data_IF_089313574010
#
_entry.id   IF_089313574010
#
_cell.length_a   1.000
_cell.length_b   1.000
_cell.length_c   1.000
_cell.angle_alpha   90.00
_cell.angle_beta   90.00
_cell.angle_gamma   90.00
#
_symmetry.space_group_name_H-M   'P 1'
#
loop_
_entity.id
_entity.type
_entity.pdbx_description
1 polymer ?
#
# COMPACT_ATOMS: atom_id res chain seq x y z
N UNK A 1 -3.14 -16.77 13.76
CA UNK A 1 -2.40 -17.33 12.87
C UNK A 1 -0.89 -17.21 12.95
N UNK A 2 -0.11 -18.13 13.22
CA UNK A 2 1.14 -18.05 13.70
C UNK A 2 2.13 -17.21 12.87
N UNK A 3 2.15 -15.77 13.26
CA UNK A 3 2.94 -14.64 12.30
C UNK A 3 4.17 -15.28 11.12
N UNK A 4 4.96 -16.37 11.75
CA UNK A 4 5.89 -16.90 10.65
C UNK A 4 5.53 -17.71 9.69
N UNK A 5 4.17 -18.31 9.51
CA UNK A 5 3.39 -19.15 8.42
C UNK A 5 2.96 -17.71 7.22
N UNK A 6 2.85 -16.29 8.13
CA UNK A 6 2.23 -15.36 7.28
C UNK A 6 3.64 -14.86 5.81
N UNK A 7 5.08 -15.34 6.08
CA UNK A 7 6.01 -15.03 5.11
C UNK A 7 6.36 -16.12 4.66
N UNK A 8 6.18 -16.81 3.36
CA UNK A 8 6.81 -18.03 2.79
C UNK A 8 8.81 -17.40 2.30
N UNK A 9 9.26 -18.08 2.81
CA UNK A 9 10.88 -17.85 2.35
C UNK A 9 10.91 -17.97 0.78
N UNK A 10 12.01 -17.35 0.33
CA UNK A 10 12.33 -17.22 -1.21
C UNK A 10 12.06 -19.39 -1.94
N UNK A 11 12.46 -19.95 -1.03
CA UNK A 11 12.91 -21.54 -1.02
C UNK A 11 11.40 -22.23 -0.76
N UNK A 12 10.50 -21.70 -0.19
CA UNK A 12 9.69 -22.13 -0.04
C UNK A 12 8.28 -21.36 -0.71
N UNK A 13 8.78 -20.95 -1.96
CA UNK A 13 7.56 -20.38 -3.03
C UNK A 13 6.76 -18.95 -2.60
N UNK A 14 7.84 -18.65 -1.72
CA UNK A 14 7.56 -17.01 -1.14
C UNK A 14 8.73 -16.06 -2.23
N UNK A 15 8.48 -14.81 -1.74
CA UNK A 15 9.42 -14.13 -2.32
C UNK A 15 9.86 -12.83 -1.25
N UNK A 16 9.93 -13.59 0.32
CA UNK A 16 10.59 -13.29 1.49
C UNK A 16 12.06 -13.64 1.74
N UNK A 17 13.10 -12.71 1.74
CA UNK A 17 14.46 -13.38 2.05
C UNK A 17 13.88 -13.25 3.93
N UNK A 18 13.98 -14.43 4.66
CA UNK A 18 13.74 -14.43 5.71
C UNK A 18 15.06 -14.46 6.53
N UNK A 19 15.71 -13.82 7.48
CA UNK A 19 16.85 -13.82 8.74
C UNK A 19 16.47 -13.68 9.86
N UNK A 20 17.18 -14.16 10.78
CA UNK A 20 17.23 -13.74 12.15
C UNK A 20 18.65 -13.17 12.76
N UNK A 21 18.46 -12.29 13.35
CA UNK A 21 18.80 -11.52 13.54
C UNK A 21 19.95 -11.74 14.96
N UNK A 22 21.27 -11.07 15.09
CA UNK A 22 21.97 -11.38 16.77
C UNK A 22 20.91 -10.34 17.76
N UNK A 23 20.86 -11.13 18.47
CA UNK A 23 20.27 -10.34 20.37
C UNK A 23 21.11 -8.89 20.43
N UNK A 24 22.57 -8.84 19.79
CA UNK A 24 22.93 -7.65 21.12
C UNK A 24 23.16 -6.49 19.98
N UNK A 25 22.80 -6.75 18.76
CA UNK A 25 22.92 -5.28 17.68
C UNK A 25 22.25 -5.74 16.64
N UNK A 26 20.97 -6.29 16.72
CA UNK A 26 20.48 -7.00 15.54
C UNK A 26 21.31 -6.86 14.23
N UNK A 27 22.24 -7.65 14.00
CA UNK A 27 23.10 -8.10 13.36
C UNK A 27 22.65 -9.25 11.79
N UNK A 28 22.86 -8.61 10.81
CA UNK A 28 22.29 -9.76 9.83
C UNK A 28 23.24 -9.84 8.79
N UNK A 29 23.81 -10.78 8.32
CA UNK A 29 24.56 -10.83 6.90
C UNK A 29 23.97 -11.29 5.91
N UNK A 30 23.94 -10.58 4.43
CA UNK A 30 23.09 -10.65 3.90
C UNK A 30 24.39 -11.36 2.47
N UNK A 31 23.99 -12.67 2.10
CA UNK A 31 24.85 -12.96 1.09
C UNK A 31 24.43 -12.37 -0.16
N UNK A 32 25.74 -12.25 -0.90
CA UNK A 32 25.75 -12.01 -2.51
C UNK A 32 24.69 -12.95 -2.84
N UNK A 33 25.36 -14.20 -3.12
CA UNK A 33 24.45 -15.04 -4.20
C UNK A 33 23.23 -15.11 -3.81
N UNK A 34 22.97 -15.26 -2.58
CA UNK A 34 21.20 -14.95 -2.60
C UNK A 34 20.53 -13.80 -2.79
N UNK A 35 21.03 -12.44 -2.71
CA UNK A 35 20.64 -11.38 -3.00
C UNK A 35 20.59 -10.84 -4.57
N UNK A 36 21.49 -11.57 -5.24
CA UNK A 36 21.68 -12.09 -6.87
C UNK A 36 20.69 -12.94 -7.44
N UNK A 37 20.33 -13.60 -6.10
CA UNK A 37 19.22 -15.15 -6.81
C UNK A 37 17.98 -14.28 -6.73
N UNK A 38 17.71 -13.51 -5.59
CA UNK A 38 16.24 -13.23 -5.49
C UNK A 38 16.18 -11.81 -6.63
N UNK A 39 17.14 -11.25 -6.50
CA UNK A 39 17.10 -10.10 -7.69
C UNK A 39 16.93 -10.48 -8.75
N UNK A 40 17.73 -11.67 -9.30
CA UNK A 40 17.48 -12.31 -10.86
C UNK A 40 16.09 -12.60 -10.63
N UNK A 41 15.21 -13.52 -9.14
CA UNK A 41 13.85 -14.29 -9.70
C UNK A 41 12.53 -13.01 -9.52
N UNK A 42 12.90 -12.15 -8.86
CA UNK A 42 12.01 -11.02 -8.36
C UNK A 42 12.55 -9.66 -8.37
N UNK A 43 13.58 -9.39 -9.57
CA UNK A 43 14.17 -8.06 -9.06
C UNK A 43 14.22 -7.40 -7.72
N UNK A 44 14.00 -6.30 -7.49
CA UNK A 44 13.40 -5.12 -6.21
C UNK A 44 11.87 -5.86 -5.42
N UNK A 45 11.24 -6.71 -6.03
CA UNK A 45 10.02 -6.59 -5.73
C UNK A 45 9.95 -8.42 -4.86
N UNK A 46 10.73 -8.15 -3.96
CA UNK A 46 10.91 -9.07 -2.61
C UNK A 46 10.87 -8.10 -1.34
N UNK A 47 10.63 -8.77 -0.02
CA UNK A 47 11.04 -8.37 1.21
C UNK A 47 11.96 -9.40 2.04
N UNK A 48 12.86 -8.03 2.92
CA UNK A 48 13.96 -8.37 3.35
C UNK A 48 13.02 -8.63 4.74
N UNK A 49 12.95 -9.66 5.66
CA UNK A 49 12.15 -10.31 6.48
C UNK A 49 13.07 -10.25 7.90
N UNK A 50 13.69 -9.36 8.16
CA UNK A 50 14.79 -9.81 9.73
C UNK A 50 13.73 -10.19 11.28
N UNK A 51 14.14 -11.50 11.58
CA UNK A 51 13.54 -11.58 13.18
C UNK A 51 14.69 -11.00 14.05
N UNK A 52 13.74 -10.50 14.99
CA UNK A 52 14.66 -10.03 16.24
C UNK A 52 14.37 -11.52 17.49
N UNK A 53 14.75 -11.34 18.47
CA UNK A 53 14.55 -11.77 19.79
C UNK A 53 13.75 -11.84 20.87
N UNK A 54 13.52 -10.51 20.85
CA UNK A 54 12.29 -10.10 22.06
C UNK A 54 10.99 -10.56 21.92
N UNK A 55 10.43 -11.00 21.16
CA UNK A 55 8.62 -11.58 20.36
C UNK A 55 8.15 -11.79 19.28
N UNK A 56 7.60 -12.33 18.98
CA UNK A 56 6.41 -13.15 18.00
C UNK A 56 6.48 -11.66 16.69
N UNK A 57 6.45 -10.65 17.55
CA UNK A 57 6.12 -9.51 16.60
C UNK A 57 7.55 -8.62 16.67
N UNK A 58 8.93 -9.33 16.96
CA UNK A 58 10.06 -8.56 16.82
C UNK A 58 10.23 -8.82 15.40
N UNK A 59 9.92 -8.08 14.70
CA UNK A 59 10.57 -8.07 13.17
C UNK A 59 10.68 -7.02 11.88
N UNK A 60 11.35 -7.30 11.07
CA UNK A 60 10.85 -6.19 10.36
C UNK A 60 10.69 -6.43 8.60
N UNK A 61 9.42 -6.04 7.94
CA UNK A 61 9.69 -6.73 6.88
C UNK A 61 9.49 -5.39 5.78
N UNK A 62 11.24 -5.28 5.37
CA UNK A 62 11.42 -4.11 4.58
C UNK A 62 11.27 -4.33 3.40
N UNK A 63 10.80 -3.90 2.38
CA UNK A 63 10.51 -3.88 0.74
C UNK A 63 11.92 -3.78 0.19
N UNK A 64 12.52 -4.46 -0.11
CA UNK A 64 13.41 -4.76 -0.49
C UNK A 64 13.88 -3.24 -1.34
N UNK A 65 13.07 -2.90 -2.14
CA UNK A 65 13.27 -1.40 -2.94
C UNK A 65 13.57 -0.07 -1.90
N UNK A 66 13.38 -0.61 -1.16
CA UNK A 66 13.65 0.77 -0.22
C UNK A 66 14.95 1.14 0.56
N UNK A 67 15.45 0.23 0.58
CA UNK A 67 16.99 -0.59 0.91
C UNK A 67 17.95 -0.78 -0.16
N UNK A 68 17.50 -1.18 -1.52
CA UNK A 68 18.63 -1.58 -2.50
C UNK A 68 19.44 -0.64 -2.79
N UNK A 69 19.80 0.38 -2.69
CA UNK A 69 20.71 1.50 -3.00
C UNK A 69 21.49 1.47 -1.70
N UNK A 70 21.56 0.57 -0.40
CA UNK A 70 22.41 0.14 0.36
C UNK A 70 23.36 -0.88 -0.21
N UNK A 71 23.08 -1.40 -1.19
CA UNK A 71 23.23 -3.44 -1.06
C UNK A 71 24.20 -3.25 -2.61
N UNK A 72 25.43 -2.48 -2.64
CA UNK A 72 26.45 -2.25 -3.83
C UNK A 72 27.85 -2.08 -3.44
N UNK A 73 28.64 -3.02 -4.38
CA UNK A 73 29.98 -3.81 -3.61
C UNK A 73 30.93 -2.71 -2.73
N UNK A 74 30.62 -1.28 -2.94
CA UNK A 74 31.05 -0.82 -2.11
C UNK A 74 30.83 -0.92 -0.48
N UNK A 75 29.42 -0.73 -0.59
CA UNK A 75 29.01 -1.37 0.81
C UNK A 75 29.46 -2.34 1.60
N UNK A 76 30.05 -3.56 0.69
CA UNK A 76 29.87 -4.74 0.74
C UNK A 76 31.42 -5.31 2.26
N UNK A 77 30.95 -6.03 3.35
CA UNK A 77 32.03 -6.34 4.26
C UNK A 77 33.64 -6.76 3.76
N UNK A 78 34.23 -5.89 4.24
CA UNK A 78 35.83 -6.17 3.75
C UNK A 78 36.54 -6.99 5.12
N UNK A 79 37.78 -7.56 4.72
CA UNK A 79 38.37 -8.37 5.25
C UNK A 79 39.04 -9.72 4.90
N UNK A 80 39.67 -10.67 5.25
CA UNK A 80 40.38 -11.99 5.09
C UNK A 80 39.26 -12.89 4.87
N UNK A 81 38.39 -13.07 5.36
CA UNK A 81 36.87 -14.00 4.98
C UNK A 81 36.13 -13.76 3.47
N UNK A 82 36.40 -12.27 2.83
CA UNK A 82 35.81 -11.41 2.19
C UNK A 82 36.91 -11.98 1.01
N UNK A 83 38.36 -11.71 1.32
CA UNK A 83 39.16 -12.00 0.28
C UNK A 83 38.82 -13.56 -0.27
N UNK A 84 38.92 -14.27 0.72
CA UNK A 84 38.64 -15.81 0.43
C UNK A 84 37.15 -16.04 -0.11
N UNK A 85 36.72 -15.21 -0.92
CA UNK A 85 35.25 -15.43 -1.52
C UNK A 85 34.06 -15.43 -0.59
N UNK A 86 34.02 -15.12 0.62
CA UNK A 86 32.48 -14.68 1.44
C UNK A 86 32.33 -13.26 1.11
N UNK A 87 31.73 -13.44 0.27
CA UNK A 87 30.88 -12.07 -0.59
C UNK A 87 29.36 -11.63 0.11
N UNK A 88 29.57 -10.50 1.03
CA UNK A 88 28.31 -10.58 2.12
C UNK A 88 28.45 -9.00 2.10
N UNK A 89 27.06 -8.25 2.38
CA UNK A 89 26.55 -7.11 3.31
C UNK A 89 26.72 -7.65 5.16
N UNK A 90 27.13 -6.84 5.75
CA UNK A 90 26.76 -6.95 7.48
C UNK A 90 26.04 -5.60 7.30
N UNK A 91 25.02 -5.29 8.18
CA UNK A 91 24.05 -4.62 8.67
C UNK A 91 23.89 -4.67 9.91
N UNK A 92 23.63 -3.59 10.41
CA UNK A 92 22.86 -3.76 12.05
C UNK A 92 21.74 -2.67 11.84
N UNK A 93 21.13 -2.72 12.78
CA UNK A 93 19.50 -2.01 13.27
C UNK A 93 19.78 -2.10 14.63
N UNK A 94 19.70 -0.39 14.72
CA UNK A 94 19.87 0.00 15.94
C UNK A 94 19.04 1.30 16.20
N UNK A 95 18.29 1.75 16.61
CA UNK A 95 16.95 2.51 17.08
C UNK A 95 16.48 2.50 15.47
N UNK A 96 16.03 1.53 14.92
CA UNK A 96 15.55 1.35 13.99
C UNK A 96 15.75 1.67 12.98
N UNK A 97 17.39 2.16 12.99
CA UNK A 97 17.95 2.36 11.80
C UNK A 97 18.80 1.08 11.03
N UNK A 98 18.62 1.15 9.92
CA UNK A 98 19.28 0.16 9.15
C UNK A 98 20.56 0.47 8.98
N UNK A 99 21.59 0.31 9.35
CA UNK A 99 23.07 1.02 8.95
C UNK A 99 24.15 -0.17 7.99
N UNK A 100 24.77 0.12 7.36
CA UNK A 100 25.55 -1.02 6.08
C UNK A 100 27.32 -0.70 7.55
N UNK A 101 27.09 -2.53 8.33
CA UNK A 101 28.00 -2.59 8.81
C UNK A 101 29.97 -1.40 8.52
N UNK A 102 30.19 -1.89 7.23
CA UNK A 102 31.37 -1.53 6.76
C UNK A 102 31.33 -0.64 6.03
N UNK A 103 30.25 0.53 6.36
CA UNK A 103 30.23 1.87 5.61
C UNK A 103 28.61 2.88 6.73
N UNK A 104 28.98 2.45 7.76
CA UNK A 104 27.87 3.00 8.71
C UNK A 104 26.93 4.48 8.76
N UNK A 105 27.60 5.54 7.75
CA UNK A 105 27.30 6.58 7.44
C UNK A 105 25.99 6.60 6.61
N UNK A 106 25.80 4.88 5.89
CA UNK A 106 24.55 4.78 4.70
C UNK A 106 23.72 4.13 5.72
N UNK A 107 22.91 4.97 6.25
CA UNK A 107 21.61 4.60 6.24
C UNK A 107 20.20 4.57 6.45
N UNK A 108 18.88 4.14 6.63
CA UNK A 108 18.15 4.31 6.47
C UNK A 108 17.16 4.03 7.67
N UNK A 109 16.20 4.76 7.93
CA UNK A 109 14.79 4.90 8.96
C UNK A 109 14.28 3.80 8.69
N UNK A 110 13.84 2.77 9.19
CA UNK A 110 13.17 1.40 8.58
C UNK A 110 11.93 0.94 9.73
N UNK A 111 11.46 2.30 10.75
CA UNK A 111 10.53 2.07 11.93
C UNK A 111 9.68 2.01 11.32
N UNK A 112 9.15 2.45 10.29
CA UNK A 112 7.94 1.99 9.44
C UNK A 112 7.75 1.00 9.24
N UNK A 113 9.23 0.05 9.10
CA UNK A 113 8.71 -1.45 8.75
C UNK A 113 8.73 -2.66 9.48
N UNK A 114 8.63 -2.18 11.00
CA UNK A 114 9.25 -2.83 12.18
C UNK A 114 7.41 -3.49 12.83
N UNK A 115 7.37 -4.81 12.51
CA UNK A 115 6.16 -5.62 12.75
C UNK A 115 4.89 -5.55 11.97
N UNK A 116 5.47 -4.75 10.53
CA UNK A 116 4.31 -4.61 9.58
C UNK A 116 4.46 -5.82 8.98
N UNK A 117 4.01 -6.41 7.93
CA UNK A 117 3.93 -7.17 6.81
C UNK A 117 3.48 -6.72 5.57
N UNK A 118 3.03 -6.05 5.01
CA UNK A 118 2.86 -5.62 3.37
C UNK A 118 2.76 -3.97 2.91
N UNK A 119 3.28 -3.44 2.03
CA UNK A 119 3.26 -2.64 1.12
C UNK A 119 3.70 -0.82 1.69
N UNK A 120 3.92 -0.21 0.10
CA UNK A 120 3.94 0.96 0.67
C UNK A 120 3.01 2.07 1.07
N UNK A 121 2.95 2.66 1.97
CA UNK A 121 1.95 3.01 2.78
C UNK A 121 2.00 4.20 2.57
N UNK A 122 0.57 5.10 2.24
CA UNK A 122 0.34 5.99 1.73
C UNK A 122 -0.41 6.30 3.32
N UNK A 123 0.31 7.47 4.21
CA UNK A 123 -0.22 7.76 5.63
C UNK A 123 -1.05 9.21 6.02
N UNK A 124 -1.56 9.65 4.68
CA UNK A 124 -2.42 10.93 5.00
C UNK A 124 -3.38 10.85 3.69
N UNK A 125 -4.68 11.55 3.71
CA UNK A 125 -5.19 12.15 2.89
C UNK A 125 -5.05 13.18 1.57
N UNK A 126 -3.95 13.71 1.78
CA UNK A 126 -3.32 14.35 1.01
C UNK A 126 -2.32 13.66 0.61
N UNK A 127 -1.60 13.10 0.42
CA UNK A 127 -0.47 12.14 0.20
C UNK A 127 -1.55 11.08 -1.07
N UNK A 128 -2.44 10.67 -0.39
CA UNK A 128 -3.33 9.94 -1.31
C UNK A 128 -3.59 10.89 -2.47
N UNK A 129 -4.23 12.05 -1.87
CA UNK A 129 -4.90 13.08 -3.00
C UNK A 129 -4.29 13.43 -4.00
N UNK A 130 -2.69 13.46 -4.04
CA UNK A 130 -1.61 13.29 -4.68
C UNK A 130 -0.77 12.01 -5.95
N UNK A 131 -0.97 11.42 -5.31
CA UNK A 131 -1.11 10.19 -5.74
C UNK A 131 -2.13 9.84 -6.90
N UNK A 132 -3.70 9.89 -5.91
CA UNK A 132 -4.71 10.27 -7.49
C UNK A 132 -4.53 10.95 -8.76
N UNK A 133 -4.08 12.18 -8.25
CA UNK A 133 -3.84 13.38 -9.27
C UNK A 133 -3.07 13.32 -10.04
N UNK A 134 -1.60 12.82 -10.04
CA UNK A 134 -0.23 12.60 -10.34
C UNK A 134 -0.71 11.14 -11.20
N UNK A 135 -1.96 10.28 -11.26
CA UNK A 135 -2.07 9.00 -12.01
C UNK A 135 -3.05 9.84 -13.09
N UNK A 136 -3.99 10.83 -12.39
CA UNK A 136 -5.01 11.43 -13.80
C UNK A 136 -4.24 12.59 -14.87
N UNK A 137 -2.82 13.41 -14.19
CA UNK A 137 -2.26 13.99 -15.07
C UNK A 137 -1.62 12.90 -16.41
N UNK A 138 -1.37 11.47 -15.55
CA UNK A 138 -0.37 10.53 -16.87
C UNK A 138 -1.70 9.88 -17.63
N UNK A 139 -2.92 9.74 -17.18
CA UNK A 139 -3.86 9.32 -18.08
C UNK A 139 -3.99 10.64 -19.19
N UNK A 140 -4.56 11.91 -18.99
CA UNK A 140 -4.44 13.05 -20.08
C UNK A 140 -3.62 13.08 -20.96
N UNK A 141 -1.91 12.87 -20.60
CA UNK A 141 -1.29 12.75 -21.31
C UNK A 141 -1.28 11.54 -21.91
N UNK A 142 -1.45 10.34 -21.61
CA UNK A 142 -1.88 9.41 -22.25
C UNK A 142 -3.20 9.34 -23.56
N UNK A 143 -4.06 10.15 -23.36
CA UNK A 143 -4.93 10.43 -24.13
C UNK A 143 -4.62 11.41 -24.99
N UNK A 144 -3.56 12.29 -24.67
CA UNK A 144 -3.06 13.42 -25.84
C UNK A 144 -2.47 12.08 -26.67
N UNK A 145 -2.19 11.16 -26.81
CA UNK A 145 -1.63 10.35 -27.98
C UNK A 145 -2.44 9.44 -28.87
N UNK A 146 -2.22 8.79 -30.11
CA UNK A 146 -2.45 8.27 -30.65
C UNK A 146 -2.87 6.77 -30.12
N UNK A 147 -4.00 6.13 -30.43
CA UNK A 147 -4.75 4.84 -29.80
C UNK A 147 -3.32 3.57 -30.42
N UNK A 148 -2.46 4.29 -31.63
CA UNK A 148 -1.36 2.84 -32.27
C UNK A 148 -0.23 3.60 -30.41
N UNK A 149 -0.02 4.60 -30.54
CA UNK A 149 1.00 4.68 -29.56
C UNK A 149 0.74 4.37 -28.05
N UNK A 150 -0.30 4.20 -27.73
CA UNK A 150 -1.08 3.64 -26.19
C UNK A 150 -0.65 1.89 -26.46
N UNK A 151 -1.42 1.22 -27.63
CA UNK A 151 -0.97 -0.09 -28.24
C UNK A 151 -0.13 -0.93 -27.90
N UNK A 152 1.50 -0.01 -28.10
CA UNK A 152 2.59 -0.18 -27.82
C UNK A 152 3.01 -0.06 -26.64
N UNK A 153 2.38 0.50 -25.87
CA UNK A 153 2.84 0.78 -24.65
C UNK A 153 2.15 -0.21 -24.20
N UNK A 154 1.10 -0.97 -23.84
CA UNK A 154 0.13 -2.26 -23.35
C UNK A 154 1.03 -3.14 -23.87
N UNK A 155 1.32 -3.31 -24.91
CA UNK A 155 2.06 -4.51 -25.27
C UNK A 155 3.24 -4.85 -24.57
N UNK A 156 3.97 -3.75 -24.16
CA UNK A 156 5.01 -3.74 -23.31
C UNK A 156 4.93 -3.84 -21.69
N UNK A 157 3.54 -3.36 -21.30
CA UNK A 157 2.99 -3.88 -20.13
C UNK A 157 3.32 -4.80 -18.96
N UNK A 158 3.54 -4.72 -17.61
CA UNK A 158 2.68 -5.51 -17.00
C UNK A 158 1.12 -5.70 -16.95
N UNK A 159 1.36 -6.84 -16.90
CA UNK A 159 -0.60 -7.11 -17.15
C UNK A 159 -1.37 -7.03 -15.66
N UNK A 160 -0.26 -7.42 -14.42
CA UNK A 160 -0.89 -7.25 -13.73
C UNK A 160 0.23 -5.88 -12.22
N UNK A 161 -1.30 -5.12 -12.11
CA UNK A 161 -0.50 -3.91 -11.69
C UNK A 161 0.16 -4.25 -10.48
N UNK A 162 0.63 -3.25 -9.71
CA UNK A 162 1.26 -3.55 -8.08
C UNK A 162 0.27 -2.94 -7.02
N UNK A 163 0.15 -3.44 -5.92
CA UNK A 163 -0.98 -3.05 -4.76
C UNK A 163 0.04 -2.22 -4.72
N UNK A 164 -0.86 -1.25 -4.17
CA UNK A 164 -0.22 0.03 -3.12
C UNK A 164 -1.14 0.51 -1.72
N UNK A 165 -0.63 0.29 -0.82
CA UNK A 165 -2.05 0.43 0.68
C UNK A 165 -1.76 1.64 0.66
N UNK A 166 -3.19 2.26 1.24
CA UNK A 166 -3.56 3.29 1.60
C UNK A 166 -4.28 3.11 2.70
N UNK A 167 -4.16 3.91 3.79
CA UNK A 167 -4.46 4.07 4.96
C UNK A 167 -5.57 5.66 4.78
N UNK A 168 -6.53 5.62 4.97
CA UNK A 168 -7.83 6.61 5.06
C UNK A 168 -8.71 7.40 6.27
N UNK A 169 -8.80 7.81 6.70
CA UNK A 169 -9.90 8.13 7.95
C UNK A 169 -10.89 8.00 6.98
N UNK A 170 -12.18 7.16 8.21
CA UNK A 170 -13.57 7.60 7.44
C UNK A 170 -14.26 8.03 9.09
N UNK A 171 -15.53 8.52 8.46
CA UNK A 171 -16.22 8.73 9.47
C UNK A 171 -17.43 7.58 10.23
N UNK A 172 -17.52 7.48 11.07
CA UNK A 172 -18.51 6.78 11.89
C UNK A 172 -19.60 7.00 11.83
N UNK A 173 -20.10 6.87 10.54
CA UNK A 173 -21.87 7.58 10.78
C UNK A 173 -23.28 6.97 11.62
N UNK A 174 -23.88 7.81 11.98
CA UNK A 174 -25.23 6.89 12.47
C UNK A 174 -25.78 6.36 11.46
N UNK A 175 -25.91 4.84 11.88
CA UNK A 175 -26.90 4.02 11.24
C UNK A 175 -28.20 4.66 11.12
N UNK A 176 -28.39 4.93 12.13
CA UNK A 176 -30.51 5.65 12.23
C UNK A 176 -30.80 7.00 11.13
N UNK A 177 -29.57 7.37 10.90
CA UNK A 177 -29.78 8.67 9.81
C UNK A 177 -29.60 7.99 8.51
N UNK A 178 -28.91 6.76 8.08
CA UNK A 178 -28.84 6.45 6.89
C UNK A 178 -29.81 5.56 6.60
N UNK A 179 -30.83 5.02 7.70
CA UNK A 179 -31.63 3.85 7.28
C UNK A 179 -32.78 4.89 7.20
N UNK A 180 -33.09 5.96 8.19
CA UNK A 180 -34.16 6.89 8.06
C UNK A 180 -33.96 7.87 7.17
N UNK A 181 -33.27 7.89 6.21
CA UNK A 181 -33.32 8.97 4.77
C UNK A 181 -33.35 7.69 3.84
N UNK A 182 -33.19 6.63 3.41
CA UNK A 182 -33.68 5.60 2.88
C UNK A 182 -34.82 4.99 2.75
N UNK A 183 -35.57 5.17 4.56
CA UNK A 183 -37.11 4.72 4.09
C UNK A 183 -37.78 6.19 3.62
N UNK A 184 -37.28 7.50 4.15
CA UNK A 184 -37.76 8.31 3.24
C UNK A 184 -37.90 8.49 1.57
N UNK A 185 -36.84 7.92 1.47
CA UNK A 185 -36.59 8.08 -0.36
C UNK A 185 -37.64 6.79 -0.76
N UNK A 186 -38.15 5.96 0.13
CA UNK A 186 -38.57 4.87 -0.67
C UNK A 186 -38.34 3.91 -2.16
N UNK A 187 -36.80 4.63 -2.53
CA UNK A 187 -36.22 3.63 -3.51
C UNK A 187 -36.33 4.69 -4.65
N UNK A 188 -36.28 5.57 -4.84
CA UNK A 188 -36.37 6.81 -5.70
C UNK A 188 -35.50 8.03 -5.23
N UNK A 189 -34.48 8.19 -6.24
CA UNK A 189 -33.37 8.86 -5.59
C UNK A 189 -34.04 11.00 -5.86
N UNK A 190 -33.81 11.22 -4.53
CA UNK A 190 -34.36 12.76 -4.17
C UNK A 190 -34.00 13.62 -5.08
N UNK A 191 -32.89 13.55 -5.60
CA UNK A 191 -32.43 14.75 -6.71
C UNK A 191 -33.22 13.79 -8.18
N UNK A 192 -33.17 13.06 -8.63
CA UNK A 192 -33.40 12.88 -10.37
C UNK A 192 -34.79 12.47 -10.65
N UNK A 193 -35.09 11.88 -9.14
CA UNK A 193 -36.68 11.58 -9.19
C UNK A 193 -36.89 10.36 -9.76
N UNK A 194 -35.83 9.44 -10.04
CA UNK A 194 -35.85 8.44 -11.38
C UNK A 194 -35.72 6.92 -9.80
N UNK A 195 -36.44 6.13 -9.62
CA UNK A 195 -36.64 4.95 -9.32
C UNK A 195 -35.01 4.55 -8.90
N UNK A 196 -34.57 3.74 -8.00
CA UNK A 196 -32.95 2.98 -7.77
C UNK A 196 -32.79 2.20 -9.07
N UNK A 197 -31.49 2.12 -9.56
CA UNK A 197 -31.33 1.44 -10.85
C UNK A 197 -31.05 0.18 -10.24
N UNK A 198 -31.22 -0.22 -9.42
CA UNK A 198 -31.02 -1.77 -9.77
C UNK A 198 -31.53 -2.34 -7.60
N UNK A 199 -31.44 -3.71 -7.61
CA UNK A 199 -32.13 -3.90 -6.06
C UNK A 199 -30.90 -4.73 -5.96
N UNK A 200 -30.63 -4.41 -4.43
CA UNK A 200 -29.12 -5.06 -3.75
C UNK A 200 -29.60 -6.51 -3.86
N UNK A 201 -28.57 -7.36 -4.41
CA UNK A 201 -28.43 -8.47 -4.43
C UNK A 201 -28.65 -9.68 -2.81
N UNK A 202 -28.20 -8.85 -1.96
CA UNK A 202 -28.08 -9.16 -0.36
C UNK A 202 -30.21 -9.42 -0.22
N UNK A 203 -30.74 -8.44 0.13
CA UNK A 203 -32.30 -8.34 0.30
C UNK A 203 -33.13 -7.85 -0.50
N UNK A 204 -32.53 -7.52 -1.92
CA UNK A 204 -33.48 -7.27 -2.83
C UNK A 204 -34.54 -5.60 -2.73
N UNK A 205 -33.52 -4.94 -1.55
CA UNK A 205 -33.47 -3.53 -1.27
C UNK A 205 -33.38 -2.81 -2.62
N UNK A 206 -33.94 -1.43 -3.04
CA UNK A 206 -33.57 -0.66 -3.32
C UNK A 206 -32.27 0.02 -3.56
N UNK A 207 -31.43 0.12 -4.57
CA UNK A 207 -29.68 0.74 -4.43
C UNK A 207 -29.84 2.62 -4.37
N UNK A 208 -29.72 2.90 -3.45
CA UNK A 208 -29.29 4.10 -3.26
C UNK A 208 -28.15 4.31 -2.37
N UNK A 209 -27.51 5.41 -1.96
CA UNK A 209 -26.20 5.52 -1.30
C UNK A 209 -27.06 7.10 -0.81
N UNK A 210 -26.79 7.21 0.40
CA UNK A 210 -26.50 8.44 1.31
C UNK A 210 -25.34 9.46 1.54
N UNK A 211 -25.97 10.76 0.71
CA UNK A 211 -25.01 11.40 0.91
C UNK A 211 -25.59 12.92 1.98
N UNK A 212 -24.39 13.79 2.88
CA UNK A 212 -24.50 14.41 3.22
C UNK A 212 -23.94 16.22 2.49
N UNK A 213 -25.50 16.50 1.91
CA UNK A 213 -25.59 18.31 1.51
C UNK A 213 -24.45 18.99 2.04
N UNK A 214 -24.18 19.38 3.30
CA UNK A 214 -23.14 19.54 3.47
C UNK A 214 -21.79 18.56 3.83
N UNK A 215 -21.06 17.80 3.56
CA UNK A 215 -20.43 16.84 3.30
C UNK A 215 -19.52 16.89 4.86
N UNK A 216 -19.28 15.69 5.50
CA UNK A 216 -18.75 15.60 6.67
C UNK A 216 -17.41 15.86 7.00
N UNK A 217 -16.72 15.41 5.61
CA UNK A 217 -15.19 16.26 5.54
C UNK A 217 -15.33 18.40 5.37
N UNK A 218 -16.29 18.72 5.32
CA UNK A 218 -16.09 20.49 5.76
C UNK A 218 -16.97 20.51 6.97
N UNK A 219 -17.01 19.63 7.68
CA UNK A 219 -17.49 19.98 9.46
C UNK A 219 -19.36 19.71 9.32
N UNK A 220 -19.65 19.40 8.20
CA UNK A 220 -21.12 19.12 8.41
C UNK A 220 -21.95 17.87 9.04
N UNK A 221 -22.76 17.76 9.94
CA UNK A 221 -23.55 17.29 10.58
C UNK A 221 -23.91 16.18 10.27
N UNK A 222 -23.64 14.92 11.05
CA UNK A 222 -24.62 13.78 10.30
C UNK A 222 -25.87 13.43 10.97
N UNK A 223 -27.36 14.23 10.22
CA UNK A 223 -28.34 14.28 10.44
C UNK A 223 -29.47 14.57 9.09
N UNK A 224 -30.18 13.66 9.77
CA UNK A 224 -31.31 13.39 8.63
C UNK A 224 -31.91 14.70 7.82
N UNK A 225 -31.57 15.70 8.43
CA UNK A 225 -31.68 17.13 7.37
C UNK A 225 -30.74 17.34 6.71
N UNK A 226 -29.73 16.95 7.06
CA UNK A 226 -28.67 17.60 6.37
C UNK A 226 -28.04 16.06 5.18
N UNK A 227 -28.81 15.11 5.61
CA UNK A 227 -28.42 13.60 4.48
C UNK A 227 -29.26 13.07 3.24
N UNK A 228 -29.52 13.12 2.13
CA UNK A 228 -30.19 12.83 0.99
C UNK A 228 -29.91 11.32 0.08
N UNK A 229 -31.01 10.68 -0.23
CA UNK A 229 -30.85 9.02 -0.69
C UNK A 229 -30.70 9.64 -2.51
N UNK A 230 -29.46 9.43 -3.08
CA UNK A 230 -29.30 9.47 -4.44
C UNK A 230 -28.67 8.48 -5.73
N UNK A 231 -29.25 8.22 -6.49
CA UNK A 231 -28.83 7.31 -7.30
C UNK A 231 -27.11 7.63 -7.32
N UNK A 232 -26.21 6.23 -7.65
CA UNK A 232 -24.84 6.13 -7.97
C UNK A 232 -24.28 7.54 -8.96
N UNK A 233 -25.18 7.97 -10.02
CA UNK A 233 -24.99 8.64 -10.89
C UNK A 233 -24.95 10.14 -10.17
N UNK A 234 -26.24 10.57 -9.94
CA UNK A 234 -26.45 11.62 -8.68
C UNK A 234 -25.22 12.30 -7.42
N UNK A 235 -24.71 11.06 -7.03
CA UNK A 235 -23.63 11.06 -6.16
C UNK A 235 -22.46 11.49 -6.55
N UNK A 236 -22.27 11.27 -7.84
CA UNK A 236 -21.13 11.01 -8.36
C UNK A 236 -21.10 12.56 -8.90
N UNK A 237 -22.42 12.87 -9.73
CA UNK A 237 -22.23 14.21 -10.56
C UNK A 237 -22.05 15.43 -8.73
N UNK A 238 -22.64 15.38 -8.28
CA UNK A 238 -22.82 16.33 -7.18
C UNK A 238 -21.15 16.28 -6.34
N UNK A 239 -19.83 15.28 -6.23
CA UNK A 239 -18.76 15.15 -6.32
C UNK A 239 -17.68 15.86 -7.11
N UNK A 240 -18.29 15.59 -8.27
CA UNK A 240 -17.09 15.60 -9.86
C UNK A 240 -18.02 16.05 -10.93
N UNK A 241 -19.04 16.80 -10.78
CA UNK A 241 -19.93 17.30 -11.78
C UNK A 241 -19.60 19.07 -12.27
N UNK A 242 -19.56 19.38 -13.13
CA UNK A 242 -19.56 20.69 -13.00
C UNK A 242 -20.99 21.63 -13.20
N UNK A 243 -21.84 21.08 -12.88
CA UNK A 243 -22.99 21.64 -12.69
C UNK A 243 -23.54 22.13 -10.94
#
# INVERSE_FOLDING_TARGET
MDIKQIFKNYDQDGNNYILKADAKNRWCGFNKNTIDKLYNKYNANFNIVIWGTKSDSDYYCIPYKSIEHLFTPEHMTKGKLAEQGNKRWGVTIDNHVFKMHSNSKYSVNIEKFYGKHESVIIEDYEEIREHFAAFQAKVESSLQDSGAKRRVRLQAAATRPARVLALTHVYARNPDVVAEVLVRATGVCEVCRKPAPFRRAKDSSPYLEVHHKIQLADNGEDTVENAIAVCPNCHRQAHFGED
#
